data_IF_771589924044
#
_entry.id   IF_771589924044
#
_cell.length_a   1.000
_cell.length_b   1.000
_cell.length_c   1.000
_cell.angle_alpha   90.00
_cell.angle_beta   90.00
_cell.angle_gamma   90.00
#
_symmetry.space_group_name_H-M   'P 1'
#
loop_
_entity.id
_entity.type
_entity.pdbx_description
1 polymer ?
#
# COMPACT_ATOMS: atom_id res chain seq x y z
N UNK A 1 -26.97 3.43 15.06
CA UNK A 1 -27.23 2.55 14.62
C UNK A 1 -28.41 3.03 13.33
N UNK A 2 -27.92 3.24 12.10
CA UNK A 2 -28.43 3.57 10.48
C UNK A 2 -28.23 5.30 10.18
N UNK A 3 -27.98 5.41 9.00
CA UNK A 3 -27.95 6.75 8.69
C UNK A 3 -25.94 6.65 8.18
N UNK A 4 -24.96 6.29 8.55
CA UNK A 4 -23.53 6.58 7.78
C UNK A 4 -23.28 5.35 6.86
N UNK A 5 -23.72 4.23 6.69
CA UNK A 5 -23.42 2.97 5.67
C UNK A 5 -24.45 3.25 4.26
N UNK A 6 -23.95 4.09 3.52
CA UNK A 6 -24.90 4.12 2.15
C UNK A 6 -24.67 5.99 1.78
N UNK A 7 -23.05 5.78 0.90
CA UNK A 7 -22.68 6.60 -0.04
C UNK A 7 -21.27 5.79 -0.27
N UNK A 8 -20.81 5.04 -0.72
CA UNK A 8 -19.85 4.31 -1.51
C UNK A 8 -19.78 3.41 -2.05
N UNK A 9 -20.59 4.03 -3.44
CA UNK A 9 -20.81 3.34 -4.32
C UNK A 9 -20.07 3.93 -5.63
N UNK A 10 -19.11 3.33 -5.82
CA UNK A 10 -18.55 3.70 -7.64
C UNK A 10 -18.21 4.95 -8.02
N UNK A 11 -16.61 5.21 -7.74
CA UNK A 11 -16.33 5.92 -8.86
C UNK A 11 -14.88 5.16 -9.19
N UNK A 12 -14.84 4.64 -9.55
CA UNK A 12 -13.56 3.68 -10.85
C UNK A 12 -13.98 5.22 -11.56
N UNK A 13 -13.04 5.63 -11.55
CA UNK A 13 -12.57 6.66 -12.18
C UNK A 13 -11.36 6.19 -12.98
N UNK A 14 -11.78 5.70 -13.82
CA UNK A 14 -11.44 5.03 -15.16
C UNK A 14 -10.82 6.45 -16.13
N UNK A 15 -9.52 6.63 -15.74
CA UNK A 15 -8.82 7.94 -15.98
C UNK A 15 -8.51 7.81 -17.88
N UNK A 16 -8.92 7.39 -18.47
CA UNK A 16 -8.85 7.38 -19.72
C UNK A 16 -8.27 8.77 -20.36
N UNK A 17 -7.22 8.61 -20.60
CA UNK A 17 -5.89 9.64 -20.90
C UNK A 17 -6.20 9.49 -22.38
N UNK A 18 -6.65 10.37 -23.06
CA UNK A 18 -7.16 10.81 -24.47
C UNK A 18 -6.24 10.00 -25.72
N UNK A 19 -6.57 8.69 -25.33
CA UNK A 19 -5.70 7.81 -26.54
C UNK A 19 -6.03 8.31 -27.59
N UNK A 20 -5.46 8.38 -29.00
CA UNK A 20 -5.85 7.96 -30.82
C UNK A 20 -6.57 6.54 -30.72
N UNK A 21 -7.84 6.39 -30.57
CA UNK A 21 -8.25 5.30 -30.44
C UNK A 21 -7.73 4.53 -31.32
N UNK A 22 -7.30 3.22 -30.17
CA UNK A 22 -6.81 2.22 -31.18
C UNK A 22 -6.93 1.71 -32.76
N UNK A 23 -8.88 1.85 -32.60
CA UNK A 23 -9.42 1.46 -34.24
C UNK A 23 -9.32 2.84 -35.22
N UNK A 24 -8.72 4.18 -34.56
CA UNK A 24 -8.05 4.55 -35.48
C UNK A 24 -6.71 4.55 -36.24
N UNK A 25 -6.06 3.72 -35.17
CA UNK A 25 -4.55 2.90 -36.02
C UNK A 25 -4.11 1.89 -36.56
N UNK A 26 -5.42 1.09 -36.32
CA UNK A 26 -5.41 0.05 -37.23
C UNK A 26 -6.70 0.08 -38.54
N UNK A 27 -7.11 1.15 -38.81
CA UNK A 27 -8.34 1.51 -39.49
C UNK A 27 -8.10 0.77 -41.37
N UNK A 28 -8.75 0.41 -41.36
CA UNK A 28 -8.81 -0.53 -42.94
C UNK A 28 -7.72 -1.71 -43.08
N UNK A 29 -7.21 -2.26 -41.97
CA UNK A 29 -6.30 -3.04 -41.80
C UNK A 29 -7.01 -4.71 -41.56
N UNK A 30 -6.72 -5.73 -42.28
CA UNK A 30 -7.56 -6.93 -42.08
C UNK A 30 -6.54 -8.11 -41.47
N UNK A 31 -6.52 -9.07 -40.65
CA UNK A 31 -5.60 -9.89 -40.22
C UNK A 31 -4.63 -10.38 -41.66
N UNK A 32 -3.45 -10.98 -41.31
CA UNK A 32 -3.20 -11.75 -42.26
C UNK A 32 -4.15 -13.08 -42.22
N UNK A 33 -4.16 -14.04 -43.06
CA UNK A 33 -4.74 -15.59 -42.87
C UNK A 33 -4.21 -16.36 -41.80
N UNK A 34 -5.16 -16.56 -40.81
CA UNK A 34 -4.82 -17.33 -40.04
C UNK A 34 -5.12 -16.92 -38.80
N UNK A 35 -4.74 -15.66 -38.68
CA UNK A 35 -4.56 -14.56 -37.31
C UNK A 35 -5.72 -14.21 -36.49
N UNK A 36 -6.26 -14.37 -35.10
CA UNK A 36 -7.08 -13.54 -34.83
C UNK A 36 -7.72 -12.07 -35.29
N UNK A 37 -8.46 -11.55 -35.91
CA UNK A 37 -8.79 -10.25 -36.54
C UNK A 37 -9.31 -9.34 -34.44
N UNK A 38 -9.37 -9.55 -33.43
CA UNK A 38 -9.63 -8.37 -32.62
C UNK A 38 -7.96 -8.40 -31.68
N UNK A 39 -7.23 -9.46 -31.94
CA UNK A 39 -6.01 -9.22 -30.82
C UNK A 39 -5.45 -8.68 -31.86
N UNK A 40 -4.81 -8.95 -33.44
CA UNK A 40 -4.03 -8.32 -34.37
C UNK A 40 -4.32 -6.96 -34.61
N UNK A 41 -5.25 -6.25 -34.45
CA UNK A 41 -5.77 -4.74 -34.60
C UNK A 41 -5.36 -4.21 -33.59
N UNK A 42 -5.39 -4.85 -32.03
CA UNK A 42 -5.03 -4.18 -31.02
C UNK A 42 -3.23 -4.05 -31.03
N UNK A 43 -2.91 -5.15 -31.16
CA UNK A 43 -1.17 -5.32 -31.62
C UNK A 43 -0.98 -4.53 -32.66
N UNK A 44 -1.58 -3.64 -33.55
CA UNK A 44 -0.98 -3.49 -34.43
C UNK A 44 -1.02 -1.92 -34.70
N UNK A 45 -2.07 -1.64 -33.66
CA UNK A 45 -2.44 -0.76 -33.10
C UNK A 45 -1.70 0.53 -31.74
N UNK A 46 -0.74 -0.90 -31.12
CA UNK A 46 -0.04 -0.51 -30.18
C UNK A 46 1.60 -0.72 -30.95
N UNK A 47 1.30 -1.26 -31.88
CA UNK A 47 2.84 -1.53 -32.77
C UNK A 47 2.94 0.05 -33.74
N UNK A 48 2.24 0.99 -33.69
CA UNK A 48 1.70 1.99 -34.67
C UNK A 48 1.91 3.30 -34.03
N UNK A 49 1.78 3.15 -32.57
CA UNK A 49 2.15 4.63 -31.27
C UNK A 49 3.62 4.90 -31.60
N UNK A 50 3.79 6.05 -32.07
CA UNK A 50 5.20 6.80 -31.88
C UNK A 50 5.42 7.70 -31.11
N UNK A 51 6.74 7.44 -30.64
CA UNK A 51 7.33 8.15 -29.63
C UNK A 51 7.65 9.99 -29.92
N UNK A 52 8.25 10.48 -29.36
CA UNK A 52 8.37 12.11 -29.58
C UNK A 52 9.25 12.58 -30.69
N UNK A 53 10.30 11.67 -31.80
CA UNK A 53 10.65 11.37 -32.51
C UNK A 53 9.91 10.96 -34.01
N UNK A 54 8.90 10.52 -33.42
CA UNK A 54 7.86 9.72 -34.97
C UNK A 54 8.25 8.57 -35.04
N UNK A 55 9.16 7.90 -33.97
CA UNK A 55 9.43 6.41 -34.29
C UNK A 55 8.55 5.40 -33.32
N UNK A 56 8.07 4.55 -34.33
CA UNK A 56 6.97 3.36 -34.55
C UNK A 56 7.36 2.63 -33.26
N UNK A 57 6.25 2.15 -32.30
CA UNK A 57 6.65 0.78 -31.76
C UNK A 57 7.14 -0.22 -32.26
N UNK A 58 6.17 -0.43 -33.35
CA UNK A 58 7.12 -1.61 -34.16
C UNK A 58 8.16 -1.44 -34.61
N UNK A 59 8.82 -0.39 -35.17
CA UNK A 59 10.18 -0.30 -35.42
C UNK A 59 11.42 -0.35 -34.73
N UNK A 60 10.82 0.12 -33.50
CA UNK A 60 11.84 -0.06 -32.23
C UNK A 60 12.15 -1.68 -31.97
N UNK A 61 10.96 -2.60 -32.31
CA UNK A 61 11.22 -4.20 -32.11
C UNK A 61 12.10 -4.19 -33.17
N UNK A 62 12.09 -4.43 -34.55
CA UNK A 62 12.39 -4.50 -35.43
C UNK A 62 12.71 -3.66 -36.74
N UNK A 63 14.08 -4.15 -37.42
CA UNK A 63 14.61 -3.40 -38.50
C UNK A 63 13.42 -3.05 -39.77
N UNK A 64 13.17 -4.28 -39.63
CA UNK A 64 12.36 -4.92 -41.09
C UNK A 64 10.78 -4.70 -39.98
N UNK A 65 10.33 -4.09 -39.61
CA UNK A 65 8.80 -4.52 -39.18
C UNK A 65 7.90 -4.10 -40.47
N UNK A 66 6.86 -5.08 -40.36
CA UNK A 66 5.78 -4.76 -41.24
C UNK A 66 5.03 -4.90 -41.11
N UNK A 67 3.83 -3.95 -40.46
CA UNK A 67 2.51 -4.31 -39.77
C UNK A 67 1.28 -5.85 -40.25
N UNK A 68 1.95 -5.80 -41.47
CA UNK A 68 1.30 -6.74 -42.71
C UNK A 68 1.52 -8.35 -42.35
N UNK A 69 2.95 -8.29 -41.88
CA UNK A 69 3.92 -9.79 -41.43
C UNK A 69 4.22 -10.09 -39.89
N UNK A 70 3.32 -10.65 -38.97
CA UNK A 70 3.51 -10.83 -37.59
C UNK A 70 4.52 -11.44 -37.20
N UNK A 71 5.45 -12.22 -38.47
CA UNK A 71 6.56 -12.95 -38.41
C UNK A 71 7.71 -11.77 -37.74
N UNK A 72 7.00 -10.33 -38.59
CA UNK A 72 8.07 -9.20 -38.39
C UNK A 72 8.40 -8.48 -37.11
N UNK A 73 7.52 -8.98 -35.94
CA UNK A 73 7.17 -8.41 -34.34
C UNK A 73 8.18 -8.46 -33.76
N UNK A 74 9.36 -9.24 -34.48
CA UNK A 74 10.55 -9.87 -33.16
C UNK A 74 10.28 -11.36 -32.71
N UNK A 75 11.02 -12.01 -33.44
CA UNK A 75 10.86 -13.26 -32.68
C UNK A 75 11.14 -13.34 -31.20
N UNK A 76 9.82 -14.18 -30.28
CA UNK A 76 10.22 -14.33 -28.94
C UNK A 76 9.41 -13.36 -28.06
N UNK A 77 8.98 -12.10 -28.58
CA UNK A 77 8.50 -10.89 -27.58
C UNK A 77 6.98 -11.15 -27.83
N UNK A 78 6.33 -11.64 -29.00
CA UNK A 78 4.93 -12.11 -28.56
C UNK A 78 4.39 -13.45 -29.43
N UNK A 79 4.12 -14.07 -28.63
CA UNK A 79 3.88 -15.70 -28.74
C UNK A 79 2.66 -15.56 -29.56
N UNK A 80 2.78 -16.44 -30.90
CA UNK A 80 1.01 -16.34 -31.49
C UNK A 80 1.30 -18.14 -31.18
N UNK A 81 -0.08 -19.18 -30.50
CA UNK A 81 0.12 -20.25 -30.78
C UNK A 81 -0.97 -20.81 -31.63
N UNK A 82 -0.87 -21.94 -32.36
CA UNK A 82 -1.79 -22.39 -33.43
C UNK A 82 -2.73 -22.88 -32.45
N UNK A 83 -3.98 -23.46 -32.10
CA UNK A 83 -4.66 -23.30 -31.25
C UNK A 83 -4.63 -24.44 -30.46
N UNK A 84 -5.26 -24.54 -29.01
CA UNK A 84 -5.74 -25.51 -28.31
C UNK A 84 -7.08 -25.79 -28.44
N UNK A 85 -7.41 -24.17 -29.02
CA UNK A 85 -9.12 -24.67 -28.97
C UNK A 85 -9.78 -25.53 -30.31
N UNK A 86 -9.57 -25.87 -31.31
CA UNK A 86 -10.22 -26.21 -32.95
C UNK A 86 -10.82 -25.01 -33.16
N UNK A 87 -10.90 -23.79 -33.42
CA UNK A 87 -11.55 -22.85 -33.84
C UNK A 87 -10.20 -22.17 -35.30
N UNK A 88 -9.62 -22.79 -35.41
CA UNK A 88 -8.30 -22.56 -36.69
C UNK A 88 -7.37 -21.73 -37.13
N UNK A 89 -7.70 -20.52 -35.75
CA UNK A 89 -6.79 -19.44 -36.02
C UNK A 89 -5.97 -19.44 -34.62
N UNK A 90 -4.63 -18.48 -34.99
CA UNK A 90 -3.56 -17.72 -34.25
C UNK A 90 -4.03 -17.10 -33.01
N UNK A 91 -3.81 -17.50 -31.94
CA UNK A 91 -4.09 -16.48 -30.51
C UNK A 91 -2.67 -16.04 -30.13
N UNK A 92 -2.86 -15.27 -29.04
CA UNK A 92 -1.70 -14.41 -28.53
C UNK A 92 -1.46 -15.27 -27.01
N UNK A 93 -0.94 -16.27 -26.92
CA UNK A 93 -0.92 -16.71 -25.95
C UNK A 93 0.41 -16.05 -24.75
N UNK A 94 1.13 -15.53 -25.47
CA UNK A 94 2.59 -14.88 -24.26
C UNK A 94 2.95 -13.59 -25.11
N UNK A 95 2.96 -12.28 -24.20
CA UNK A 95 3.40 -11.05 -24.29
C UNK A 95 4.72 -11.06 -23.45
N UNK A 96 5.73 -11.08 -24.21
CA UNK A 96 7.09 -10.69 -23.37
C UNK A 96 7.46 -9.78 -24.38
N UNK A 97 7.69 -8.72 -23.11
CA UNK A 97 8.90 -6.82 -23.51
C UNK A 97 9.93 -7.08 -22.76
N UNK A 98 10.85 -7.52 -23.21
CA UNK A 98 12.47 -7.01 -22.68
C UNK A 98 12.62 -5.91 -23.04
N UNK A 99 12.44 -4.33 -22.50
CA UNK A 99 12.82 -3.42 -23.46
C UNK A 99 14.22 -3.21 -22.96
N UNK A 100 14.63 -3.58 -22.21
CA UNK A 100 16.42 -3.22 -21.56
C UNK A 100 17.22 -3.84 -22.23
N UNK A 101 16.32 -4.77 -22.81
CA UNK A 101 17.38 -6.01 -23.58
C UNK A 101 17.62 -5.93 -24.95
N UNK A 102 16.44 -5.30 -25.18
CA UNK A 102 16.34 -4.93 -26.80
C UNK A 102 16.35 -3.65 -27.13
N UNK A 103 17.19 -2.78 -26.41
CA UNK A 103 17.27 -1.17 -26.52
C UNK A 103 16.01 -1.22 -27.10
N UNK A 104 15.16 -1.43 -26.73
CA UNK A 104 13.29 -0.67 -27.65
C UNK A 104 12.79 0.24 -26.19
N UNK A 105 12.63 1.32 -26.06
CA UNK A 105 11.85 2.07 -25.66
C UNK A 105 10.29 2.52 -26.27
N UNK A 106 9.50 1.21 -25.72
CA UNK A 106 8.06 1.59 -25.93
C UNK A 106 6.96 2.53 -25.76
N UNK A 107 6.30 3.07 -26.51
CA UNK A 107 5.45 4.48 -25.69
C UNK A 107 4.21 4.43 -25.92
N UNK A 108 3.42 5.08 -24.99
CA UNK A 108 1.63 5.38 -25.40
C UNK A 108 1.36 4.52 -24.69
N UNK A 109 0.08 3.51 -25.10
CA UNK A 109 -0.96 2.71 -24.49
C UNK A 109 -0.97 1.54 -25.06
N UNK A 110 -0.84 -0.22 -24.17
CA UNK A 110 -1.14 -1.12 -24.20
C UNK A 110 -2.80 -1.56 -24.50
N UNK A 111 -3.51 -2.17 -24.92
CA UNK A 111 -4.66 -2.79 -24.83
C UNK A 111 -4.87 -4.09 -25.42
N UNK A 112 -4.52 -4.87 -24.03
CA UNK A 112 -4.60 -6.74 -24.54
C UNK A 112 -5.99 -6.90 -24.32
N UNK A 113 -6.85 -6.01 -23.86
CA UNK A 113 -8.02 -6.46 -23.04
C UNK A 113 -8.96 -7.62 -23.74
N UNK A 114 -9.61 -8.34 -23.15
CA UNK A 114 -10.17 -9.53 -23.99
C UNK A 114 -9.49 -10.30 -24.67
N UNK A 115 -8.27 -10.88 -24.54
CA UNK A 115 -7.26 -11.79 -25.10
C UNK A 115 -7.49 -12.75 -24.28
N UNK A 116 -8.23 -13.98 -25.00
CA UNK A 116 -8.89 -15.21 -24.29
C UNK A 116 -7.52 -16.28 -24.06
N UNK A 117 -6.80 -16.27 -24.94
CA UNK A 117 -5.88 -17.37 -24.46
C UNK A 117 -4.84 -16.56 -24.10
N UNK A 118 -4.70 -15.19 -23.94
CA UNK A 118 -3.25 -14.55 -23.22
C UNK A 118 -3.22 -15.63 -21.22
N UNK A 119 -1.97 -16.20 -21.38
CA UNK A 119 -1.71 -16.95 -20.02
C UNK A 119 -0.39 -15.79 -19.21
N UNK A 120 0.43 -15.14 -20.16
CA UNK A 120 1.92 -14.77 -20.03
C UNK A 120 2.09 -13.11 -20.30
N UNK A 121 1.60 -11.94 -19.31
CA UNK A 121 2.10 -10.54 -19.75
C UNK A 121 3.39 -10.24 -18.84
N UNK A 122 4.16 -9.89 -19.63
CA UNK A 122 5.51 -9.21 -19.10
C UNK A 122 6.40 -8.22 -20.12
N UNK A 123 6.34 -6.95 -19.13
CA UNK A 123 6.80 -5.79 -19.86
C UNK A 123 7.52 -5.20 -18.76
N UNK A 124 9.25 -5.13 -19.37
CA UNK A 124 10.12 -3.96 -18.49
C UNK A 124 10.62 -2.75 -19.14
N UNK A 125 11.35 -1.52 -18.43
CA UNK A 125 11.98 -0.42 -19.14
C UNK A 125 11.67 0.13 -19.93
N UNK A 126 10.16 0.35 -20.36
CA UNK A 126 9.77 1.33 -21.20
C UNK A 126 9.11 2.34 -20.98
N UNK A 127 8.35 3.30 -21.67
CA UNK A 127 7.87 4.84 -21.81
C UNK A 127 6.27 4.63 -22.06
N UNK A 128 5.60 3.01 -21.62
CA UNK A 128 4.39 3.21 -21.60
C UNK A 128 3.42 3.95 -20.69
N UNK A 129 2.47 4.34 -20.99
CA UNK A 129 1.55 5.15 -20.09
C UNK A 129 0.65 4.94 -19.45
N UNK A 130 0.19 3.78 -19.96
CA UNK A 130 -1.33 2.87 -19.89
C UNK A 130 -1.16 1.64 -20.13
N UNK A 131 -1.63 0.27 -19.18
CA UNK A 131 -1.52 -0.84 -19.69
C UNK A 131 -2.97 -1.44 -19.20
N UNK A 132 -3.92 -1.78 -20.41
CA UNK A 132 -5.06 -2.88 -19.90
C UNK A 132 -5.00 -4.40 -20.66
N UNK A 133 -4.95 -5.66 -19.43
CA UNK A 133 -4.93 -7.11 -19.88
C UNK A 133 -6.35 -7.23 -19.44
N UNK A 134 -7.18 -6.25 -18.89
CA UNK A 134 -8.87 -6.65 -18.51
C UNK A 134 -9.48 -7.79 -19.08
N UNK A 135 -10.51 -8.89 -18.58
CA UNK A 135 -11.03 -9.78 -19.62
C UNK A 135 -10.08 -10.94 -19.67
N UNK A 136 -9.23 -11.12 -19.46
CA UNK A 136 -8.04 -12.15 -19.97
C UNK A 136 -8.19 -13.27 -19.08
N UNK A 137 -8.77 -14.41 -19.22
CA UNK A 137 -9.64 -15.53 -18.41
C UNK A 137 -8.00 -16.21 -17.97
N UNK A 138 -7.08 -16.55 -19.48
CA UNK A 138 -6.38 -17.39 -19.10
C UNK A 138 -5.29 -17.05 -18.59
N UNK A 139 -5.06 -15.78 -18.11
CA UNK A 139 -3.81 -14.74 -17.67
C UNK A 139 -3.38 -14.99 -16.30
N UNK A 140 -2.45 -16.15 -16.26
CA UNK A 140 -1.77 -16.56 -14.80
C UNK A 140 -0.70 -15.71 -14.43
N UNK A 141 0.03 -14.70 -14.80
CA UNK A 141 1.22 -14.08 -15.08
C UNK A 141 1.38 -13.06 -14.98
N UNK A 142 1.60 -11.93 -14.60
CA UNK A 142 1.38 -10.41 -14.71
C UNK A 142 3.24 -9.94 -14.25
N UNK A 143 3.79 -9.26 -14.95
CA UNK A 143 5.24 -9.07 -14.43
C UNK A 143 5.21 -7.91 -15.56
N UNK A 144 5.82 -6.26 -14.40
CA UNK A 144 5.55 -5.30 -14.89
C UNK A 144 6.74 -4.72 -13.78
N UNK A 145 7.83 -3.86 -14.36
CA UNK A 145 8.99 -3.58 -14.01
C UNK A 145 9.87 -2.78 -14.74
N UNK A 146 9.99 -1.28 -13.93
CA UNK A 146 10.92 -0.40 -14.24
C UNK A 146 10.54 0.76 -15.50
N UNK A 147 8.79 0.73 -15.77
CA UNK A 147 7.93 1.03 -16.55
C UNK A 147 7.75 2.83 -16.04
N UNK A 148 8.69 3.54 -15.63
CA UNK A 148 8.56 4.86 -14.94
C UNK A 148 7.28 6.02 -15.29
N UNK A 149 6.74 5.74 -16.54
CA UNK A 149 6.03 6.36 -17.68
C UNK A 149 4.44 5.93 -16.97
N UNK A 150 4.68 4.76 -16.51
CA UNK A 150 3.15 3.73 -16.99
C UNK A 150 2.18 4.85 -15.62
N UNK A 151 1.20 5.04 -16.05
CA UNK A 151 0.17 5.32 -15.22
C UNK A 151 -0.81 4.80 -14.69
N UNK A 152 -1.53 4.12 -15.58
CA UNK A 152 -2.80 2.91 -15.05
C UNK A 152 -2.30 1.80 -15.41
N UNK A 153 -2.86 1.05 -15.09
CA UNK A 153 -2.77 -0.59 -15.01
C UNK A 153 -4.00 -1.39 -14.57
N UNK A 154 -5.10 -2.32 -15.65
CA UNK A 154 -6.04 -3.03 -15.36
C UNK A 154 -5.64 -4.37 -15.76
N UNK A 155 -6.01 -5.75 -14.72
CA UNK A 155 -6.07 -6.60 -14.59
C UNK A 155 -7.31 -7.23 -14.66
N UNK A 156 -8.73 -6.05 -14.79
CA UNK A 156 -9.76 -6.82 -13.96
C UNK A 156 -10.54 -7.99 -14.89
N UNK A 157 -10.99 -8.70 -13.89
CA UNK A 157 -11.38 -9.87 -14.38
C UNK A 157 -10.61 -10.79 -14.87
N UNK A 158 -9.78 -11.04 -14.61
CA UNK A 158 -8.31 -12.27 -14.86
C UNK A 158 -8.54 -12.77 -13.85
N UNK A 159 -10.07 -14.12 -14.05
CA UNK A 159 -9.58 -15.01 -12.95
C UNK A 159 -8.71 -16.07 -12.31
N UNK A 160 -8.18 -16.23 -13.41
CA UNK A 160 -6.84 -16.95 -13.48
C UNK A 160 -5.16 -16.97 -13.08
N UNK A 161 -5.68 -15.56 -12.64
CA UNK A 161 -4.45 -14.68 -12.30
C UNK A 161 -3.88 -14.78 -11.03
N UNK A 162 -2.64 -15.33 -10.47
CA UNK A 162 -2.13 -16.41 -9.76
C UNK A 162 -0.90 -15.21 -9.25
N UNK A 163 0.38 -14.77 -10.19
CA UNK A 163 1.26 -14.38 -10.05
C UNK A 163 1.38 -12.81 -10.75
N UNK A 164 1.50 -11.59 -9.79
CA UNK A 164 1.34 -10.03 -9.71
C UNK A 164 2.44 -9.48 -9.29
N UNK A 165 3.33 -8.53 -10.15
CA UNK A 165 4.30 -8.15 -10.22
C UNK A 165 4.36 -6.93 -10.96
N UNK A 166 4.22 -5.34 -10.20
CA UNK A 166 3.79 -4.44 -10.89
C UNK A 166 4.74 -3.68 -9.94
N UNK A 167 6.45 -3.15 -10.37
CA UNK A 167 7.30 -2.70 -9.49
C UNK A 167 8.21 -1.55 -10.38
N UNK A 168 8.67 -0.29 -9.63
CA UNK A 168 9.24 0.78 -10.01
C UNK A 168 9.06 1.22 -11.37
N UNK A 169 7.29 1.41 -11.61
CA UNK A 169 6.58 1.66 -12.50
C UNK A 169 5.74 3.00 -12.73
N UNK A 170 5.93 3.68 -11.62
CA UNK A 170 5.24 5.18 -11.10
C UNK A 170 3.46 4.93 -11.27
N UNK A 171 3.04 3.67 -11.27
CA UNK A 171 1.84 3.48 -11.52
C UNK A 171 0.41 4.17 -10.83
N UNK A 172 -0.07 5.06 -10.85
CA UNK A 172 -1.13 5.78 -10.42
C UNK A 172 -2.57 5.11 -9.86
N UNK A 173 -3.30 4.27 -10.70
CA UNK A 173 -4.10 3.75 -10.70
C UNK A 173 -3.67 2.30 -10.89
N UNK A 174 -4.83 1.24 -10.34
CA UNK A 174 -4.24 0.27 -10.54
C UNK A 174 -5.54 -0.34 -10.23
N UNK A 175 -6.32 -1.38 -11.04
CA UNK A 175 -7.45 -2.32 -11.06
C UNK A 175 -7.27 -3.59 -11.43
N UNK A 176 -7.28 -4.50 -9.86
CA UNK A 176 -7.47 -5.75 -10.05
C UNK A 176 -8.57 -6.04 -9.39
N UNK A 177 -9.59 -5.37 -9.87
CA UNK A 177 -10.96 -6.26 -9.48
C UNK A 177 -11.44 -7.65 -9.86
N UNK A 178 -11.78 -8.36 -9.24
CA UNK A 178 -12.34 -9.71 -9.61
C UNK A 178 -11.21 -10.45 -10.36
N UNK A 179 -10.53 -10.34 -9.40
CA UNK A 179 -9.18 -11.30 -9.47
C UNK A 179 -8.75 -12.19 -8.39
N UNK A 180 -9.70 -13.43 -7.83
CA UNK A 180 -9.89 -14.03 -7.15
C UNK A 180 -8.09 -14.89 -6.75
N UNK A 181 -7.40 -15.73 -7.62
CA UNK A 181 -6.67 -16.67 -7.81
C UNK A 181 -5.43 -16.06 -7.48
N UNK A 182 -4.90 -14.75 -7.04
CA UNK A 182 -4.16 -14.02 -6.92
C UNK A 182 -3.63 -15.09 -5.58
N UNK A 183 -2.36 -15.40 -5.10
CA UNK A 183 -2.09 -16.36 -4.50
C UNK A 183 -0.63 -16.20 -4.51
N UNK A 184 -0.04 -16.54 -3.00
CA UNK A 184 1.25 -16.47 -3.12
C UNK A 184 1.54 -14.57 -2.53
N UNK A 185 2.14 -14.20 -3.39
CA UNK A 185 3.06 -12.94 -3.47
C UNK A 185 2.26 -11.75 -4.39
N UNK A 186 1.80 -10.63 -4.11
CA UNK A 186 1.42 -9.43 -4.80
C UNK A 186 2.17 -8.77 -4.99
N UNK A 187 3.30 -7.78 -5.57
CA UNK A 187 4.23 -6.69 -5.87
C UNK A 187 4.07 -6.01 -6.40
N UNK A 188 3.97 -4.77 -5.52
CA UNK A 188 3.47 -3.50 -5.80
C UNK A 188 4.16 -2.40 -5.39
N UNK A 189 5.26 -2.15 -5.30
CA UNK A 189 6.65 -1.48 -4.59
C UNK A 189 6.82 -0.62 -5.23
N UNK A 190 6.97 0.95 -4.50
CA UNK A 190 7.94 1.73 -6.01
C UNK A 190 6.83 2.06 -6.98
N UNK A 191 5.62 2.13 -6.89
CA UNK A 191 5.06 3.02 -7.68
C UNK A 191 4.44 4.75 -7.07
N UNK A 192 3.26 4.87 -7.67
CA UNK A 192 2.72 6.46 -7.41
C UNK A 192 0.98 6.19 -6.83
N UNK A 193 0.82 4.68 -5.99
CA UNK A 193 -0.37 4.00 -6.04
C UNK A 193 -0.93 4.84 -4.85
N UNK A 194 -2.43 5.61 -5.17
CA UNK A 194 -2.56 6.37 -4.29
C UNK A 194 -3.96 5.28 -3.38
N UNK A 195 -4.76 4.46 -3.65
CA UNK A 195 -5.32 3.54 -3.30
C UNK A 195 -4.96 2.00 -3.54
N UNK A 196 -5.25 0.90 -2.72
CA UNK A 196 -5.05 -0.43 -3.22
C UNK A 196 -6.24 -1.10 -2.70
N UNK A 197 -7.54 -1.20 -3.42
CA UNK A 197 -8.40 -2.19 -3.13
C UNK A 197 -8.07 -4.00 -3.47
N UNK A 198 -7.42 -4.55 -2.59
CA UNK A 198 -7.32 -6.11 -3.15
C UNK A 198 -8.61 -7.14 -2.12
N UNK A 199 -9.81 -6.15 -2.00
CA UNK A 199 -10.97 -6.91 -1.83
C UNK A 199 -10.99 -8.08 -2.69
N UNK A 200 -11.52 -9.39 -1.73
CA UNK A 200 -11.68 -10.57 -2.06
C UNK A 200 -10.32 -11.23 -2.75
N UNK A 201 -9.01 -10.84 -2.86
CA UNK A 201 -7.98 -11.90 -3.21
C UNK A 201 -7.63 -12.21 -1.58
N UNK A 202 -8.65 -13.45 -1.43
CA UNK A 202 -8.53 -14.50 -0.53
C UNK A 202 -6.97 -15.15 -0.17
N UNK A 203 -6.37 -15.65 -0.90
CA UNK A 203 -5.47 -16.56 -0.97
C UNK A 203 -3.83 -15.73 -1.37
N UNK A 204 -3.50 -14.29 -1.04
CA UNK A 204 -2.35 -13.84 -1.15
C UNK A 204 -2.12 -13.87 0.38
N UNK A 205 -0.79 -14.36 0.40
CA UNK A 205 -0.04 -14.56 1.59
C UNK A 205 0.76 -13.62 2.12
N UNK A 206 1.44 -12.73 0.55
CA UNK A 206 2.37 -11.75 1.12
C UNK A 206 2.26 -10.32 0.44
N UNK A 207 2.01 -9.46 0.93
CA UNK A 207 1.61 -8.15 0.24
C UNK A 207 2.63 -7.49 0.56
N UNK A 208 2.79 -6.75 -0.61
CA UNK A 208 4.29 -5.74 -0.92
C UNK A 208 3.67 -4.73 -1.80
N UNK A 209 3.31 -3.37 -0.58
CA UNK A 209 2.90 -2.23 -1.34
C UNK A 209 3.69 -0.73 -0.79
N UNK A 210 4.59 -1.13 -0.23
CA UNK A 210 5.74 -0.23 -0.02
C UNK A 210 5.84 1.06 -0.59
N UNK A 211 6.77 1.79 -0.16
CA UNK A 211 6.99 3.01 -0.80
C UNK A 211 6.06 3.89 -2.16
N UNK A 212 4.80 3.75 -1.57
CA UNK A 212 3.93 4.65 -2.87
C UNK A 212 3.52 5.86 -2.09
N UNK A 213 1.91 6.23 -2.51
CA UNK A 213 1.36 7.11 -1.91
C UNK A 213 0.31 6.93 -1.11
N UNK A 214 -0.12 5.35 -0.95
CA UNK A 214 -1.30 4.85 -0.53
C UNK A 214 -1.89 5.67 0.93
N UNK A 215 -3.14 6.19 0.80
CA UNK A 215 -3.81 6.79 2.00
C UNK A 215 -4.95 6.37 1.94
N UNK A 216 -5.69 4.88 1.20
CA UNK A 216 -6.21 4.15 1.38
C UNK A 216 -6.28 2.60 0.97
N UNK A 217 -6.17 2.27 1.79
CA UNK A 217 -5.53 0.17 1.96
C UNK A 217 -6.83 -0.56 2.57
N UNK A 218 -7.16 -1.05 1.62
CA UNK A 218 -8.58 -1.94 1.84
C UNK A 218 -8.00 -3.61 1.44
N UNK A 219 -8.42 -4.33 3.29
CA UNK A 219 -8.36 -5.68 2.76
C UNK A 219 -9.20 -6.94 2.89
N UNK A 220 -9.76 -5.83 2.96
CA UNK A 220 -11.17 -6.93 2.99
C UNK A 220 -11.34 -8.22 2.85
N UNK A 221 -11.34 -9.22 3.74
CA UNK A 221 -11.23 -10.89 3.18
C UNK A 221 -9.81 -11.25 3.26
N UNK A 222 -8.56 -10.68 2.85
CA UNK A 222 -7.45 -11.15 2.60
C UNK A 222 -6.88 -12.06 4.00
N UNK A 223 -7.81 -12.96 4.11
CA UNK A 223 -7.58 -13.45 5.64
C UNK A 223 -6.38 -14.62 5.69
N UNK A 224 -6.09 -14.88 4.91
CA UNK A 224 -4.65 -15.50 4.53
C UNK A 224 -3.25 -14.95 4.70
N UNK A 225 -3.51 -13.90 4.72
CA UNK A 225 -2.49 -12.37 4.37
C UNK A 225 -1.21 -13.19 5.78
N UNK A 226 -0.41 -13.63 5.65
CA UNK A 226 0.81 -13.81 6.85
C UNK A 226 2.33 -12.36 6.71
N UNK A 227 2.37 -12.02 5.18
CA UNK A 227 3.11 -10.91 5.63
C UNK A 227 2.66 -9.77 4.43
N UNK A 228 2.94 -8.69 5.52
CA UNK A 228 2.12 -7.16 4.46
C UNK A 228 3.40 -6.02 4.80
N UNK A 229 3.95 -5.54 3.56
CA UNK A 229 4.68 -4.46 3.38
C UNK A 229 4.40 -3.39 3.46
N UNK A 230 3.77 -2.24 4.36
CA UNK A 230 3.56 -1.13 3.87
C UNK A 230 3.97 0.01 4.25
N UNK A 231 5.26 -0.40 4.58
CA UNK A 231 6.22 0.94 4.63
C UNK A 231 6.36 2.30 3.70
N UNK A 232 6.28 3.22 4.32
CA UNK A 232 6.80 4.81 3.07
C UNK A 232 5.57 5.05 2.24
N UNK A 233 3.93 5.12 3.06
CA UNK A 233 3.05 5.80 2.60
C UNK A 233 2.31 6.74 2.94
N UNK A 234 1.18 6.92 2.76
CA UNK A 234 0.36 8.06 3.34
C UNK A 234 -0.78 7.36 4.45
N UNK A 235 -0.47 6.32 4.73
CA UNK A 235 -1.51 6.06 6.02
C UNK A 235 -1.76 6.26 7.23
N UNK A 236 -3.27 7.26 7.20
CA UNK A 236 -3.12 7.96 8.90
C UNK A 236 -3.83 6.58 9.59
N UNK A 237 -4.59 5.78 9.39
CA UNK A 237 -4.94 4.50 10.07
C UNK A 237 -4.63 3.30 9.49
N UNK A 238 -4.21 2.20 10.12
CA UNK A 238 -4.82 0.50 9.80
C UNK A 238 -5.21 -0.29 10.50
N UNK A 239 -6.15 -1.01 9.57
CA UNK A 239 -6.94 -1.84 10.05
C UNK A 239 -6.65 -3.32 9.82
N UNK A 240 -6.25 -4.26 10.60
CA UNK A 240 -5.57 -5.55 10.34
C UNK A 240 -6.62 -6.78 11.12
N UNK A 241 -7.55 -6.34 11.99
CA UNK A 241 -8.84 -7.18 12.36
C UNK A 241 -9.13 -8.09 11.58
N UNK A 242 -9.52 -8.39 9.98
CA UNK A 242 -9.88 -9.56 9.14
C UNK A 242 -8.79 -10.68 8.96
N UNK A 243 -7.32 -9.91 9.43
CA UNK A 243 -6.19 -10.30 8.38
C UNK A 243 -5.85 -11.49 9.92
N UNK A 244 -6.60 -12.90 10.61
CA UNK A 244 -6.40 -13.42 11.40
C UNK A 244 -4.90 -14.48 11.54
N UNK A 245 -4.20 -14.14 10.24
CA UNK A 245 -3.20 -15.04 9.89
C UNK A 245 -1.65 -14.25 9.88
N UNK A 246 -1.47 -12.74 9.86
CA UNK A 246 -0.83 -11.55 9.71
C UNK A 246 0.44 -11.89 10.49
N UNK A 247 1.47 -12.39 10.37
CA UNK A 247 2.70 -12.60 11.58
C UNK A 247 3.70 -11.94 11.32
N UNK A 248 3.94 -11.03 9.95
CA UNK A 248 4.97 -9.86 9.67
C UNK A 248 4.26 -8.53 9.45
N UNK A 249 4.40 -7.81 10.14
CA UNK A 249 4.22 -6.52 9.67
C UNK A 249 4.82 -5.53 9.61
N UNK A 250 5.32 -4.71 8.19
CA UNK A 250 6.44 -3.47 8.20
C UNK A 250 5.06 -2.55 7.92
N UNK A 251 4.91 -1.43 8.70
CA UNK A 251 4.23 0.10 8.37
C UNK A 251 5.06 0.83 8.84
N UNK A 252 6.16 1.27 8.95
CA UNK A 252 6.88 2.60 9.32
C UNK A 252 6.51 3.53 8.10
N UNK A 253 7.70 4.94 8.64
CA UNK A 253 7.41 5.47 7.49
C UNK A 253 5.55 6.37 7.20
N UNK A 254 4.75 5.71 7.99
CA UNK A 254 4.05 6.25 7.46
C UNK A 254 3.02 7.40 8.93
N UNK A 255 2.02 8.20 8.86
CA UNK A 255 1.52 9.24 9.09
C UNK A 255 0.76 8.62 9.80
N UNK A 256 0.79 7.46 10.58
CA UNK A 256 -0.39 6.71 11.48
C UNK A 256 -0.78 7.16 12.71
N UNK A 257 -1.66 7.56 13.06
CA UNK A 257 -2.00 7.82 14.52
C UNK A 257 -2.69 6.64 14.83
N UNK A 258 -2.90 5.00 14.68
CA UNK A 258 -3.60 4.33 14.77
C UNK A 258 -3.41 2.74 14.21
N UNK A 259 -3.43 1.99 14.88
CA UNK A 259 -3.06 0.74 14.22
C UNK A 259 -4.14 -0.48 15.06
N UNK A 260 -4.68 -0.86 14.29
CA UNK A 260 -5.78 -2.25 14.89
C UNK A 260 -5.68 -3.64 14.99
N UNK A 261 -4.80 -4.50 15.49
CA UNK A 261 -4.20 -5.31 15.53
C UNK A 261 -5.51 -6.62 16.46
N UNK A 262 -6.33 -6.66 16.90
CA UNK A 262 -7.15 -7.30 17.85
C UNK A 262 -6.86 -8.88 17.74
N UNK A 263 -6.95 -9.15 16.52
CA UNK A 263 -7.15 -10.65 15.91
C UNK A 263 -6.05 -11.36 14.98
N UNK A 264 -5.10 -10.50 14.95
CA UNK A 264 -4.11 -10.95 14.31
C UNK A 264 -2.88 -12.08 14.97
N UNK A 265 -1.82 -12.14 14.48
CA UNK A 265 -1.40 -13.03 15.46
C UNK A 265 0.22 -12.32 15.89
N UNK A 266 -0.03 -10.79 15.49
CA UNK A 266 0.44 -9.85 16.49
C UNK A 266 0.17 -9.77 17.82
N UNK A 267 1.30 -10.20 19.05
CA UNK A 267 0.65 -9.92 20.42
C UNK A 267 0.15 -8.82 21.48
N UNK A 268 -0.80 -7.94 20.37
CA UNK A 268 -1.47 -6.67 20.88
C UNK A 268 -2.59 -6.49 19.69
N UNK A 269 -3.42 -5.28 20.84
CA UNK A 269 -4.74 -5.39 20.27
C UNK A 269 -4.86 -4.07 19.97
N UNK A 270 -3.95 -2.71 20.54
CA UNK A 270 -4.07 -1.70 19.52
C UNK A 270 -2.64 -0.66 19.36
N UNK A 271 -2.59 -0.16 18.69
CA UNK A 271 -1.18 0.76 18.83
C UNK A 271 -1.45 2.19 18.40
N UNK A 272 -1.16 3.45 19.55
CA UNK A 272 -2.24 4.85 19.04
C UNK A 272 -1.30 5.42 19.37
N UNK A 273 -1.46 6.73 18.57
CA UNK A 273 -0.50 7.81 19.07
C UNK A 273 -1.95 8.95 19.26
N UNK A 274 -1.26 9.58 20.62
CA UNK A 274 -2.03 10.69 21.17
C UNK A 274 -0.92 11.77 20.73
N UNK A 275 -1.51 12.65 20.74
CA UNK A 275 -0.67 14.16 20.65
C UNK A 275 -0.36 14.23 19.09
N UNK A 276 1.43 14.77 18.60
CA UNK A 276 1.25 15.24 17.29
C UNK A 276 2.63 14.37 16.87
N UNK A 277 2.43 12.88 16.65
CA UNK A 277 3.42 12.35 16.38
C UNK A 277 2.56 11.04 15.71
N UNK A 278 3.30 10.31 15.02
CA UNK A 278 3.19 8.74 14.58
C UNK A 278 3.63 7.41 14.86
N UNK A 279 3.02 6.37 14.84
CA UNK A 279 3.09 5.32 15.34
C UNK A 279 3.73 4.37 14.15
N UNK A 280 4.54 3.54 13.87
CA UNK A 280 4.44 2.37 13.43
C UNK A 280 5.03 0.49 14.36
N UNK A 281 4.80 -0.33 13.51
CA UNK A 281 4.99 -1.48 13.70
C UNK A 281 6.06 -2.26 13.23
N UNK A 282 7.17 -2.70 13.15
CA UNK A 282 8.33 -3.70 12.57
C UNK A 282 8.30 -5.21 13.49
N UNK A 283 7.68 -6.28 12.78
CA UNK A 283 8.21 -7.53 13.11
C UNK A 283 8.90 -8.49 12.13
N UNK A 284 10.11 -8.51 12.10
CA UNK A 284 10.77 -9.64 11.55
C UNK A 284 11.05 -10.89 12.26
N UNK A 285 10.49 -11.91 11.64
CA UNK A 285 10.44 -13.42 11.97
C UNK A 285 12.38 -13.74 11.38
N UNK A 286 13.18 -13.84 12.85
CA UNK A 286 14.07 -14.35 12.35
C UNK A 286 14.32 -16.09 12.13
N UNK A 287 14.68 -16.28 11.44
CA UNK A 287 14.99 -17.47 10.70
C UNK A 287 15.90 -18.27 11.59
N UNK A 288 14.86 -19.41 12.29
CA UNK A 288 15.89 -19.80 13.76
C UNK A 288 15.56 -19.21 14.83
N UNK A 289 14.79 -18.00 15.09
CA UNK A 289 15.31 -17.06 16.48
C UNK A 289 14.27 -16.58 16.56
N UNK A 290 14.10 -16.16 17.88
CA UNK A 290 12.75 -15.55 18.12
C UNK A 290 12.53 -14.32 17.24
N UNK A 291 10.75 -13.52 17.20
CA UNK A 291 10.74 -12.60 16.49
C UNK A 291 11.46 -11.36 16.89
N UNK A 292 11.87 -10.71 16.18
CA UNK A 292 11.78 -9.09 16.36
C UNK A 292 10.97 -8.03 16.25
N UNK A 293 10.32 -7.76 17.33
CA UNK A 293 9.04 -7.31 17.21
C UNK A 293 9.54 -5.20 17.88
N UNK A 294 9.27 -4.70 17.07
CA UNK A 294 9.63 -3.01 17.37
C UNK A 294 8.28 -2.28 17.30
N UNK A 295 8.18 -1.28 18.23
CA UNK A 295 6.95 -0.39 18.00
C UNK A 295 7.63 1.06 17.79
N UNK A 296 7.49 1.32 16.69
CA UNK A 296 8.16 2.66 16.61
C UNK A 296 7.31 3.88 16.49
N UNK A 297 8.00 4.86 17.55
CA UNK A 297 7.54 5.96 17.51
C UNK A 297 8.22 7.42 16.81
N UNK A 298 7.47 8.49 15.81
CA UNK A 298 7.84 9.88 15.31
C UNK A 298 7.46 10.91 15.47
N UNK A 299 8.49 11.70 16.54
CA UNK A 299 7.23 12.84 16.63
C UNK A 299 7.40 14.13 15.46
N UNK A 300 6.46 14.70 15.37
CA UNK A 300 6.00 15.51 14.67
C UNK A 300 7.31 16.58 14.66
N UNK A 301 7.71 17.85 13.76
CA UNK A 301 8.71 18.69 13.40
C UNK A 301 8.70 19.24 14.76
N UNK A 302 9.04 19.50 15.66
CA UNK A 302 9.09 20.38 16.89
C UNK A 302 8.35 19.87 18.10
N UNK A 303 8.02 18.77 18.21
CA UNK A 303 6.93 18.07 19.39
C UNK A 303 7.86 17.18 19.80
N UNK A 304 7.90 16.73 21.19
CA UNK A 304 8.48 15.85 22.07
C UNK A 304 7.67 14.78 22.47
N UNK A 305 8.40 13.50 22.54
CA UNK A 305 7.70 11.97 22.49
C UNK A 305 7.82 11.83 23.96
N UNK A 306 6.91 11.38 24.61
CA UNK A 306 6.69 11.25 25.88
C UNK A 306 7.14 9.83 26.42
N UNK A 307 6.70 9.11 25.74
CA UNK A 307 6.89 7.31 25.84
C UNK A 307 5.67 6.78 25.49
N UNK A 308 5.84 5.57 25.66
CA UNK A 308 4.82 4.54 25.39
C UNK A 308 4.07 3.94 26.43
N UNK A 309 3.08 3.92 26.93
CA UNK A 309 1.68 3.99 27.50
C UNK A 309 1.42 2.72 27.43
N UNK A 310 0.98 2.17 28.64
CA UNK A 310 -0.24 1.31 28.76
C UNK A 310 -1.66 1.86 29.05
N UNK A 311 -2.68 0.45 29.00
CA UNK A 311 -4.01 1.25 29.04
C UNK A 311 -4.09 1.62 30.82
N UNK A 312 -3.33 1.36 31.43
CA UNK A 312 -3.29 1.31 33.09
C UNK A 312 -2.54 3.32 32.83
N UNK A 313 -1.97 3.91 32.19
CA UNK A 313 -1.56 4.88 32.20
C UNK A 313 0.02 4.41 32.68
N UNK A 314 0.65 3.32 33.17
CA UNK A 314 2.06 3.00 33.30
C UNK A 314 2.88 3.15 32.25
N UNK A 315 4.28 3.79 32.15
CA UNK A 315 5.14 3.73 31.18
C UNK A 315 6.20 2.75 31.16
N UNK A 316 5.51 2.34 30.18
CA UNK A 316 6.32 0.59 29.45
C UNK A 316 7.64 0.87 29.02
N UNK A 317 8.08 2.29 28.06
CA UNK A 317 9.25 2.44 27.56
C UNK A 317 9.27 4.26 27.26
N UNK A 318 10.25 4.57 26.93
CA UNK A 318 10.55 6.00 26.93
C UNK A 318 11.56 6.32 25.74
N UNK A 319 12.05 5.27 24.53
CA UNK A 319 12.54 4.91 23.82
C UNK A 319 11.64 5.02 22.21
N UNK A 320 12.12 5.51 21.38
CA UNK A 320 11.28 5.92 20.04
C UNK A 320 11.22 4.92 19.28
N UNK A 321 11.92 3.60 19.27
CA UNK A 321 12.55 2.48 19.05
C UNK A 321 12.28 1.50 19.70
N UNK A 322 11.32 0.80 20.31
CA UNK A 322 11.15 0.33 21.33
C UNK A 322 10.98 -1.49 21.04
N UNK A 323 11.83 -2.05 21.08
CA UNK A 323 12.34 -3.24 20.65
C UNK A 323 11.63 -4.06 22.16
N UNK A 324 10.38 -4.28 21.53
CA UNK A 324 9.49 -5.72 22.65
C UNK A 324 9.26 -6.80 22.57
N UNK A 325 10.47 -7.65 21.52
CA UNK A 325 10.65 -9.06 21.74
C UNK A 325 10.68 -9.70 22.73
N UNK A 326 11.28 -9.31 23.65
CA UNK A 326 10.82 -10.60 24.91
C UNK A 326 9.89 -10.17 25.85
N UNK A 327 8.91 -9.47 25.52
CA UNK A 327 7.63 -9.01 26.40
C UNK A 327 6.58 -8.57 25.96
N UNK A 328 6.58 -8.93 24.55
CA UNK A 328 4.80 -8.73 23.41
C UNK A 328 4.29 -9.26 24.38
N UNK A 329 4.77 -10.84 25.03
CA UNK A 329 3.54 -11.76 25.33
C UNK A 329 2.89 -11.36 26.37
N UNK A 330 3.45 -10.51 27.31
CA UNK A 330 3.46 -9.97 28.42
C UNK A 330 2.18 -8.34 28.12
N UNK A 331 2.11 -7.94 26.64
CA UNK A 331 1.77 -6.63 26.46
C UNK A 331 0.51 -6.98 25.94
N UNK A 332 -0.36 -7.63 26.47
CA UNK A 332 -2.18 -8.35 25.92
C UNK A 332 -3.17 -6.63 26.39
N UNK A 333 -2.46 -5.17 25.87
CA UNK A 333 -3.35 -4.50 26.10
C UNK A 333 -2.99 -3.34 24.94
N UNK A 334 -4.06 -2.65 24.72
CA UNK A 334 -3.69 -1.17 23.75
C UNK A 334 -2.68 -0.26 24.34
N UNK A 335 -1.39 -0.28 23.81
CA UNK A 335 -0.45 0.70 23.57
C UNK A 335 -0.51 1.84 23.11
N UNK A 336 -0.26 3.05 23.77
CA UNK A 336 0.06 4.42 23.80
C UNK A 336 1.17 5.34 23.48
N UNK A 337 1.41 5.44 22.26
CA UNK A 337 2.66 6.42 22.13
C UNK A 337 2.30 7.81 22.39
N UNK A 338 2.67 9.03 23.38
CA UNK A 338 2.42 9.95 23.51
C UNK A 338 3.17 10.94 23.34
N UNK A 339 2.63 11.80 22.06
CA UNK A 339 3.56 12.84 22.09
C UNK A 339 3.22 13.98 22.81
N UNK A 340 3.72 15.20 22.47
CA UNK A 340 3.31 16.74 23.39
C UNK A 340 2.16 16.80 21.90
N UNK A 341 1.00 17.53 22.63
CA UNK A 341 0.35 18.34 21.50
C UNK A 341 1.02 19.40 22.30
N UNK A 342 0.61 20.59 21.69
CA UNK A 342 1.07 21.94 22.02
C UNK A 342 0.49 22.44 23.84
N UNK A 343 1.61 22.03 23.84
CA UNK A 343 1.77 21.92 26.19
C UNK A 343 2.09 20.38 26.24
N UNK A 344 3.14 20.79 27.42
CA UNK A 344 4.33 19.71 27.93
C UNK A 344 2.63 18.99 29.01
N UNK A 345 2.78 17.75 28.59
CA UNK A 345 1.61 16.25 29.08
C UNK A 345 2.48 16.63 31.08
N UNK A 346 2.04 17.16 32.11
CA UNK A 346 2.43 17.40 33.15
C UNK A 346 2.66 18.99 33.77
N UNK A 347 2.89 19.44 32.57
CA UNK A 347 2.99 21.11 32.62
C UNK A 347 1.62 21.60 32.87
N UNK A 348 1.38 21.46 33.77
CA UNK A 348 -0.12 21.47 34.25
C UNK A 348 -0.34 23.32 34.58
N UNK A 349 0.97 24.49 34.68
CA UNK A 349 1.07 25.27 34.63
C UNK A 349 1.18 26.10 33.29
N UNK A 350 1.49 25.12 32.72
CA UNK A 350 1.83 26.31 31.23
C UNK A 350 2.96 27.15 30.93
N UNK A 351 3.58 26.72 31.97
CA UNK A 351 5.10 27.56 32.06
C UNK A 351 6.59 27.30 30.65
N UNK A 352 5.91 25.84 30.43
CA UNK A 352 6.89 24.91 29.45
C UNK A 352 7.90 24.23 30.45
N UNK A 353 8.21 23.72 31.78
CA UNK A 353 8.55 23.00 32.14
C UNK A 353 7.61 21.52 32.81
N UNK A 354 8.12 20.42 32.84
CA UNK A 354 7.25 19.46 33.95
C UNK A 354 7.94 19.36 35.09
N UNK A 355 7.47 20.04 35.97
CA UNK A 355 8.03 20.05 37.93
C UNK A 355 7.56 20.21 38.91
N UNK A 356 7.70 20.33 40.02
CA UNK A 356 7.53 20.44 41.56
C UNK A 356 6.35 21.32 41.24
N UNK A 357 6.32 22.20 40.72
CA UNK A 357 5.41 23.48 40.65
C UNK A 357 4.19 23.08 40.05
N UNK A 358 4.12 22.36 39.13
CA UNK A 358 2.80 21.03 37.99
C UNK A 358 1.93 20.50 39.47
N UNK A 359 2.79 19.86 39.90
CA UNK A 359 1.68 18.92 41.26
C UNK A 359 1.39 20.01 42.18
N UNK A 360 2.40 20.99 42.36
CA UNK A 360 1.22 22.28 43.16
C UNK A 360 -0.03 22.78 42.81
N UNK A 361 0.16 22.74 41.70
CA UNK A 361 -1.23 23.33 40.85
C UNK A 361 -1.92 22.59 40.47
N UNK A 362 -1.62 21.32 39.89
CA UNK A 362 -2.27 20.18 39.94
C UNK A 362 -3.70 19.60 41.20
N UNK A 363 -3.02 19.80 42.35
CA UNK A 363 -3.12 19.43 43.75
C UNK A 363 -3.90 20.72 44.45
N UNK A 364 -3.91 21.87 44.05
CA UNK A 364 -4.55 23.10 43.85
C UNK A 364 -6.28 23.24 43.23
N UNK A 365 -5.91 22.70 41.88
CA UNK A 365 -6.94 22.43 41.13
C UNK A 365 -8.18 21.02 41.51
N UNK A 366 -7.59 20.23 42.26
CA UNK A 366 -8.97 19.52 42.47
C UNK A 366 -9.05 19.17 43.46
N UNK A 367 -8.89 20.81 44.32
CA UNK A 367 -9.99 21.11 45.80
C UNK A 367 -10.23 22.64 44.94
N UNK A 368 -10.61 22.72 44.34
CA UNK A 368 -11.30 23.69 43.61
C UNK A 368 -10.85 25.00 43.75
N UNK A 369 -9.49 25.41 44.30
CA UNK A 369 -8.95 26.47 44.99
C UNK A 369 -8.21 27.35 43.65
N UNK A 370 -8.02 27.24 42.92
CA UNK A 370 -8.05 27.52 41.36
C UNK A 370 -8.63 27.19 39.96
N UNK A 371 -8.63 27.81 39.26
CA UNK A 371 -9.09 27.06 37.82
C UNK A 371 -8.11 27.07 36.76
N UNK A 372 -7.82 26.26 36.00
CA UNK A 372 -6.53 25.99 34.94
C UNK A 372 -7.31 26.22 33.80
N UNK A 373 -6.30 26.87 32.63
CA UNK A 373 -6.80 26.87 31.33
C UNK A 373 -6.80 25.67 30.38
N UNK A 374 -7.80 25.87 29.43
CA UNK A 374 -8.52 24.56 28.74
C UNK A 374 -7.03 23.71 28.76
N UNK A 375 -5.52 24.52 28.21
CA UNK A 375 -4.47 23.38 27.70
C UNK A 375 -4.23 22.58 29.64
N UNK A 376 -3.96 23.48 30.22
CA UNK A 376 -3.61 22.70 31.82
C UNK A 376 -4.73 21.72 32.59
N UNK A 377 -5.97 21.92 32.10
CA UNK A 377 -6.99 20.62 32.40
C UNK A 377 -6.32 19.24 31.56
N UNK A 378 -5.21 19.62 30.31
CA UNK A 378 -5.74 18.88 28.95
C UNK A 378 -4.22 18.08 29.76
N UNK A 379 -3.26 18.90 29.97
CA UNK A 379 -1.98 19.00 30.28
C UNK A 379 -1.56 18.11 31.86
N UNK A 380 -3.01 18.68 32.77
CA UNK A 380 -3.15 17.59 33.88
C UNK A 380 -4.03 16.43 34.02
N UNK A 381 -4.56 15.94 32.93
CA UNK A 381 -5.25 14.67 33.19
C UNK A 381 -3.45 13.87 32.67
N UNK A 382 -3.27 12.97 33.52
CA UNK A 382 -2.04 12.69 33.87
C UNK A 382 -2.19 11.20 33.41
N UNK A 383 -2.92 10.37 33.51
CA UNK A 383 -3.38 9.34 33.47
C UNK A 383 -4.35 8.75 31.94
N UNK A 384 -4.96 9.72 31.47
CA UNK A 384 -5.45 9.94 29.75
C UNK A 384 -6.79 9.12 30.13
N UNK A 385 -7.87 9.38 31.77
CA UNK A 385 -8.80 8.54 31.65
C UNK A 385 -9.99 9.81 31.26
N UNK A 386 -9.73 11.05 30.89
CA UNK A 386 -10.39 11.93 30.39
C UNK A 386 -11.07 12.90 31.15
N UNK A 387 -10.37 12.47 32.82
CA UNK A 387 -10.80 13.45 34.00
C UNK A 387 -9.59 13.93 34.97
N UNK A 388 -9.02 15.26 34.75
CA UNK A 388 -8.05 15.98 35.37
C UNK A 388 -8.98 15.72 37.14
N UNK A 389 -7.73 15.09 37.55
CA UNK A 389 -8.26 14.63 38.85
C UNK A 389 -7.03 14.36 40.04
N UNK A 390 -7.58 13.82 41.30
CA UNK A 390 -6.28 13.38 42.31
C UNK A 390 -5.75 12.39 42.06
N UNK A 391 -5.93 11.47 41.38
CA UNK A 391 -5.24 10.47 40.46
C UNK A 391 -4.44 11.20 39.60
N UNK A 392 -4.34 11.93 39.00
CA UNK A 392 -3.25 12.37 37.94
C UNK A 392 -2.10 12.75 38.92
N UNK A 393 -2.37 13.65 40.20
CA UNK A 393 -1.19 13.84 41.34
C UNK A 393 -0.32 12.97 41.56
N UNK A 394 -0.94 11.65 41.78
CA UNK A 394 -0.07 10.44 41.74
C UNK A 394 0.63 10.30 41.23
N UNK A 395 -0.10 10.13 39.64
CA UNK A 395 1.23 9.78 38.34
C UNK A 395 2.02 10.68 37.75
N UNK A 396 1.79 12.09 37.98
CA UNK A 396 2.75 13.21 38.08
C UNK A 396 3.94 13.30 38.69
N UNK A 397 3.52 13.34 40.85
CA UNK A 397 4.43 12.84 41.76
C UNK A 397 5.55 11.34 40.69
N UNK A 398 5.13 10.37 40.74
CA UNK A 398 5.63 9.58 40.26
C UNK A 398 6.67 10.04 39.11
N UNK A 399 6.03 10.01 38.35
CA UNK A 399 6.98 10.91 37.01
C UNK A 399 8.55 11.66 37.51
N UNK A 400 8.17 12.71 38.61
CA UNK A 400 9.06 13.47 38.52
C UNK A 400 10.13 12.80 39.59
N UNK A 401 9.51 11.62 40.46
CA UNK A 401 10.48 11.03 41.08
C UNK A 401 11.62 10.07 40.06
N UNK A 402 11.14 10.03 39.27
CA UNK A 402 11.73 9.10 38.16
C UNK A 402 12.58 9.68 37.13
N UNK A 403 12.29 10.66 37.05
CA UNK A 403 12.73 11.27 35.81
C UNK A 403 14.33 12.40 36.32
N UNK A 404 14.62 12.28 37.45
CA UNK A 404 16.12 12.68 38.68
C UNK A 404 16.69 11.79 38.70
N UNK A 405 17.09 10.54 37.87
CA UNK A 405 17.89 9.75 37.96
C UNK A 405 19.04 9.13 37.13
#
# INVERSE_FOLDING_TARGET
>A
MNIRRMIGVIMAVVMVLALIPASALSAGRTAPEGYDEYEYNKLVAFMEQTDADGVKNGEKFSEDYDPADPSTWGSGNVFFEYPVWDDGVYHVTDVTWHCNTLGADLCGSLDLSGFQQLSFFMIDNCSVTAIDVSNCPELSMVEIDRCARLKSFSSANCESLQDFILTDSGTEVLNISNCPSIDGSLMLSDNKLRKLDATGCSSITTLVCSNNVITDLVLTGCTSLESLYCENNKLTELDLNELTSLNILHCDGNPMTLIFCEYTELHMNTVNAEGNGTVGYIDTQRTGGAPLIHLIAVPNEGETFLGWYGHDGECMSTDLDWDVSEIIDDIDTDVTAIFTETGLRGDVNCDGAVDWEDVTVLSAYTVDSIELTEQGIINGDFDCNGETNSVDISYLYNFLLNVGK
#
